data_IF_787478546351
#
_entry.id   IF_787478546351
#
_cell.length_a   1.000
_cell.length_b   1.000
_cell.length_c   1.000
_cell.angle_alpha   90.00
_cell.angle_beta   90.00
_cell.angle_gamma   90.00
#
_symmetry.space_group_name_H-M   'P 1'
#
loop_
_entity.id
_entity.type
_entity.pdbx_description
1 polymer ?
#
# COMPACT_ATOMS: atom_id res chain seq x y z
N UNK A 1 -7.63 -21.03 8.38
CA UNK A 1 -8.13 -19.34 8.85
C UNK A 1 -9.02 -18.87 8.00
N UNK A 2 -9.77 -19.85 7.51
CA UNK A 2 -11.51 -19.43 6.46
C UNK A 2 -12.25 -18.52 7.05
N UNK A 3 -12.71 -18.59 8.23
CA UNK A 3 -13.75 -18.31 8.80
C UNK A 3 -14.03 -16.91 9.27
N UNK A 4 -12.72 -16.26 9.94
CA UNK A 4 -12.74 -14.74 10.17
C UNK A 4 -13.01 -13.91 9.21
N UNK A 5 -13.05 -13.83 8.24
CA UNK A 5 -13.20 -13.19 6.59
C UNK A 5 -14.52 -12.74 5.94
N UNK A 6 -15.45 -13.23 6.75
CA UNK A 6 -17.10 -13.53 6.32
C UNK A 6 -17.59 -12.53 6.81
N UNK A 7 -17.15 -11.50 7.91
CA UNK A 7 -18.81 -10.60 8.66
C UNK A 7 -17.93 -9.28 8.20
N UNK A 8 -18.68 -8.63 7.59
CA UNK A 8 -18.72 -7.32 7.46
C UNK A 8 -17.98 -6.17 8.11
N UNK A 9 -16.52 -6.06 8.29
CA UNK A 9 -15.51 -5.40 8.41
C UNK A 9 -15.03 -4.69 7.20
N UNK A 10 -15.34 -3.45 7.45
CA UNK A 10 -14.68 -2.65 6.18
C UNK A 10 -13.51 -3.12 6.05
N UNK A 11 -12.90 -3.32 4.32
CA UNK A 11 -11.93 -4.24 4.63
C UNK A 11 -10.55 -3.18 4.36
N UNK A 12 -10.36 -1.78 4.68
CA UNK A 12 -10.30 -0.64 4.99
C UNK A 12 -9.05 -1.19 5.62
N UNK A 13 -9.94 -1.29 7.13
CA UNK A 13 -9.00 -1.75 8.41
C UNK A 13 -7.96 -2.72 7.90
N UNK A 14 -8.18 -3.79 7.16
CA UNK A 14 -7.05 -4.57 6.65
C UNK A 14 -5.54 -3.89 5.77
N UNK A 15 -6.53 -2.87 5.18
CA UNK A 15 -5.41 -2.49 4.44
C UNK A 15 -4.37 -1.03 5.37
N UNK A 16 -5.52 -0.55 5.89
CA UNK A 16 -4.80 0.72 7.08
C UNK A 16 -3.53 -0.35 7.70
N UNK A 17 -3.94 -1.57 8.03
CA UNK A 17 -2.79 -2.26 9.08
C UNK A 17 -2.13 -2.67 8.59
N UNK A 18 -1.63 -3.47 7.26
CA UNK A 18 -0.87 -3.53 6.26
C UNK A 18 0.08 -2.06 5.68
N UNK A 19 -0.46 -1.05 5.73
CA UNK A 19 0.24 0.66 5.68
C UNK A 19 0.77 0.85 6.79
N UNK A 20 0.22 0.63 8.37
CA UNK A 20 0.94 0.58 9.10
C UNK A 20 2.27 0.14 9.49
N UNK A 21 1.83 -1.55 8.92
CA UNK A 21 3.04 -2.69 9.17
C UNK A 21 4.24 -1.55 8.37
N UNK A 22 4.06 -1.39 7.11
CA UNK A 22 4.86 -0.79 6.24
C UNK A 22 5.50 0.17 6.97
N UNK A 23 4.71 1.25 7.28
CA UNK A 23 5.18 2.38 7.89
C UNK A 23 6.24 2.60 9.03
N UNK A 24 5.93 1.39 10.04
CA UNK A 24 7.20 0.81 11.18
C UNK A 24 8.10 0.27 10.50
N UNK A 25 7.71 -0.73 9.51
CA UNK A 25 9.25 -1.11 9.02
C UNK A 25 10.17 -0.35 8.45
N UNK A 26 9.70 0.92 7.63
CA UNK A 26 10.39 1.35 7.06
C UNK A 26 10.94 2.67 7.71
N UNK A 27 9.89 2.97 8.97
CA UNK A 27 10.67 4.27 10.22
C UNK A 27 11.74 3.47 10.90
N UNK A 28 11.89 1.90 11.23
CA UNK A 28 12.36 1.19 12.21
C UNK A 28 13.80 0.91 11.15
N UNK A 29 13.92 1.28 10.00
CA UNK A 29 14.96 1.09 8.75
C UNK A 29 15.69 2.30 8.98
N UNK A 30 14.74 3.46 8.84
CA UNK A 30 15.65 5.04 8.83
C UNK A 30 16.62 5.24 10.40
N UNK A 31 15.19 5.04 11.69
CA UNK A 31 15.96 5.84 12.76
C UNK A 31 16.84 4.93 13.27
N UNK A 32 16.89 3.15 13.31
CA UNK A 32 17.12 2.19 13.98
C UNK A 32 17.81 1.06 13.11
N UNK A 33 18.85 1.11 11.71
CA UNK A 33 19.34 0.22 11.18
C UNK A 33 20.05 -0.82 11.68
N UNK A 34 21.05 -0.78 12.58
CA UNK A 34 21.58 -1.61 13.47
C UNK A 34 20.97 -2.23 14.47
N UNK A 35 19.95 -2.01 14.74
CA UNK A 35 18.93 -2.69 15.68
C UNK A 35 18.67 -3.82 15.64
N UNK A 36 17.40 -4.39 14.55
CA UNK A 36 16.99 -5.28 14.43
C UNK A 36 16.64 -5.86 12.65
N UNK A 37 17.31 -5.44 11.88
CA UNK A 37 17.08 -5.37 10.29
C UNK A 37 16.20 -6.52 9.77
N UNK A 38 16.46 -7.35 10.56
CA UNK A 38 15.83 -8.78 10.24
C UNK A 38 14.13 -8.98 10.36
N UNK A 39 13.89 -7.94 11.42
CA UNK A 39 12.89 -8.33 12.09
C UNK A 39 11.62 -7.36 11.45
N UNK A 40 12.33 -5.94 10.47
CA UNK A 40 11.81 -4.82 9.75
C UNK A 40 11.96 -5.55 8.55
N UNK A 41 12.12 -6.62 8.02
CA UNK A 41 12.43 -7.69 6.62
C UNK A 41 10.79 -8.38 6.58
N UNK A 42 10.75 -8.71 7.87
CA UNK A 42 9.67 -9.75 8.11
C UNK A 42 8.58 -8.46 8.23
N UNK A 43 8.26 -8.05 8.99
CA UNK A 43 7.14 -6.59 8.73
C UNK A 43 7.00 -6.30 7.70
N UNK A 44 8.09 -5.63 7.08
CA UNK A 44 7.62 -5.19 5.59
C UNK A 44 7.53 -6.58 4.89
N UNK A 45 7.68 -7.19 4.59
CA UNK A 45 7.14 -8.55 3.75
C UNK A 45 5.54 -8.56 3.69
N UNK A 46 5.74 -8.63 4.94
CA UNK A 46 4.16 -9.03 5.89
C UNK A 46 2.89 -7.84 5.60
N UNK A 47 3.56 -6.69 5.67
CA UNK A 47 2.97 -5.20 5.34
C UNK A 47 2.69 -5.31 3.84
N UNK A 48 3.82 -5.72 2.93
CA UNK A 48 3.40 -5.18 1.48
C UNK A 48 2.97 -6.75 0.78
N UNK A 49 2.87 -7.49 1.01
CA UNK A 49 2.22 -8.42 0.51
C UNK A 49 0.86 -8.53 0.99
N UNK A 50 0.84 -8.43 2.11
CA UNK A 50 -0.08 -8.16 2.47
C UNK A 50 -1.40 -7.26 1.82
N UNK A 51 -0.58 -5.64 1.52
CA UNK A 51 -1.56 -4.47 0.70
C UNK A 51 -1.73 -5.07 -0.72
N UNK A 52 -0.57 -6.15 -1.13
CA UNK A 52 -0.71 -6.49 -2.70
C UNK A 52 -1.84 -7.58 -2.83
N UNK A 53 -2.47 -8.05 -2.32
CA UNK A 53 -3.16 -9.14 -1.56
C UNK A 53 -4.81 -8.47 -1.70
N UNK A 54 -4.77 -7.49 -0.85
CA UNK A 54 -5.97 -6.93 -0.30
C UNK A 54 -6.01 -5.71 -1.19
N UNK A 55 -5.69 -5.03 -1.71
CA UNK A 55 -5.82 -4.53 -3.19
C UNK A 55 -5.94 -5.10 -4.50
N UNK A 56 -5.70 -6.22 -4.93
CA UNK A 56 -6.17 -7.14 -5.97
C UNK A 56 -7.50 -7.75 -5.21
N UNK A 57 -7.98 -8.00 -3.69
CA UNK A 57 -9.53 -8.32 -3.50
C UNK A 57 -9.92 -7.51 -3.69
N UNK A 58 -9.94 -5.99 -3.47
CA UNK A 58 -10.79 -4.81 -3.52
C UNK A 58 -11.39 -4.80 -4.67
N UNK A 59 -10.24 -4.73 -5.67
CA UNK A 59 -10.61 -4.51 -7.00
C UNK A 59 -11.41 -5.63 -7.56
N UNK A 60 -11.93 -7.24 -7.04
CA UNK A 60 -12.30 -8.10 -7.86
C UNK A 60 -14.01 -7.86 -6.76
N UNK A 61 -13.88 -7.38 -5.54
CA UNK A 61 -15.28 -6.82 -5.00
C UNK A 61 -16.15 -6.05 -5.58
N UNK A 62 -15.74 -4.85 -6.16
CA UNK A 62 -16.11 -3.84 -6.64
C UNK A 62 -17.09 -4.10 -7.78
N UNK A 63 -16.71 -4.99 -8.42
CA UNK A 63 -17.91 -5.39 -9.98
C UNK A 63 -18.76 -6.73 -10.34
N UNK A 64 -19.37 -6.65 -10.47
CA UNK A 64 -20.25 -7.94 -10.24
C UNK A 64 -20.00 -8.76 -11.54
N UNK A 65 -19.44 -8.78 -12.53
CA UNK A 65 -18.64 -9.24 -13.87
C UNK A 65 -17.01 -9.28 -13.54
N UNK A 66 -16.90 -11.20 -13.41
CA UNK A 66 -15.51 -11.24 -13.08
C UNK A 66 -14.66 -10.67 -14.16
N UNK A 67 -14.80 -10.39 -15.24
CA UNK A 67 -13.99 -10.37 -16.53
C UNK A 67 -13.71 -8.99 -16.20
N UNK A 68 -14.62 -7.76 -15.98
CA UNK A 68 -14.42 -5.86 -15.83
C UNK A 68 -13.54 -6.35 -14.34
N UNK A 69 -14.20 -6.86 -13.62
CA UNK A 69 -12.84 -6.89 -12.42
C UNK A 69 -11.42 -7.03 -12.60
N UNK A 70 -11.29 -7.93 -13.70
CA UNK A 70 -10.11 -8.88 -13.81
C UNK A 70 -9.25 -7.48 -14.89
N UNK A 71 -9.86 -7.01 -15.54
CA UNK A 71 -9.71 -5.88 -16.38
C UNK A 71 -9.23 -4.88 -15.95
N UNK A 72 -9.92 -4.27 -14.63
CA UNK A 72 -9.75 -3.18 -13.74
C UNK A 72 -8.78 -3.60 -12.80
N UNK A 73 -8.57 -4.79 -12.51
CA UNK A 73 -7.39 -5.05 -11.94
C UNK A 73 -5.41 -5.15 -12.18
N UNK A 74 -5.97 -5.29 -13.69
CA UNK A 74 -4.55 -5.26 -14.65
C UNK A 74 -4.25 -3.85 -14.86
N UNK A 75 -5.28 -2.70 -14.80
CA UNK A 75 -5.39 -1.77 -15.39
C UNK A 75 -4.16 -0.95 -14.28
N UNK A 76 -4.96 -1.25 -12.81
CA UNK A 76 -4.59 -0.43 -11.92
C UNK A 76 -2.87 -1.27 -11.72
N UNK A 77 -2.78 -2.32 -12.03
CA UNK A 77 -1.14 -3.03 -11.73
C UNK A 77 -0.69 -2.59 -12.87
N UNK A 78 -1.03 -2.07 -13.85
CA UNK A 78 0.42 -1.91 -15.10
C UNK A 78 0.41 -0.51 -14.85
N UNK A 79 -0.60 0.25 -14.29
CA UNK A 79 0.15 2.23 -13.60
C UNK A 79 0.85 1.91 -12.29
N UNK A 80 0.51 1.02 -11.37
CA UNK A 80 1.16 0.36 -10.44
C UNK A 80 2.36 0.51 -10.16
N UNK A 81 2.90 -0.49 -11.74
CA UNK A 81 4.07 -0.73 -11.56
C UNK A 81 4.72 -0.04 -12.41
N UNK A 82 4.34 0.88 -13.43
CA UNK A 82 5.25 2.25 -13.75
C UNK A 82 5.20 3.16 -12.73
N UNK A 83 4.81 3.08 -11.90
CA UNK A 83 5.16 3.98 -10.92
C UNK A 83 6.07 3.86 -9.65
N UNK A 84 6.26 2.66 -9.77
CA UNK A 84 7.06 1.55 -8.70
C UNK A 84 8.43 1.49 -9.51
N UNK A 85 8.51 1.82 -11.16
CA UNK A 85 9.72 1.75 -11.49
C UNK A 85 10.10 3.21 -11.49
N UNK A 86 9.85 4.20 -10.71
CA UNK A 86 10.48 5.50 -10.48
C UNK A 86 10.96 5.57 -9.15
N UNK A 87 10.74 4.52 -8.39
CA UNK A 87 10.64 4.66 -6.37
C UNK A 87 12.30 4.02 -6.75
N UNK A 88 13.10 3.65 -7.56
CA UNK A 88 14.51 3.41 -7.30
C UNK A 88 15.26 4.02 -8.09
N UNK A 89 14.60 5.24 -8.92
CA UNK A 89 15.42 6.62 -9.56
C UNK A 89 15.53 7.47 -8.55
N UNK A 90 13.80 7.86 -7.58
CA UNK A 90 13.78 8.65 -6.25
C UNK A 90 15.04 8.34 -5.51
N UNK A 91 15.06 7.12 -4.80
CA UNK A 91 15.98 6.38 -4.04
C UNK A 91 17.37 6.41 -4.19
N UNK A 92 17.59 6.38 -5.35
CA UNK A 92 19.42 6.53 -5.82
C UNK A 92 19.75 8.45 -5.93
N UNK A 93 18.80 9.02 -6.23
CA UNK A 93 19.09 10.08 -5.98
C UNK A 93 19.03 10.69 -4.91
N UNK A 94 17.89 10.20 -3.77
CA UNK A 94 18.10 10.70 -2.37
C UNK A 94 19.82 10.32 -2.01
N UNK A 95 20.00 8.99 -2.06
CA UNK A 95 21.24 8.52 -1.56
C UNK A 95 22.58 9.24 -1.78
N UNK A 96 22.71 9.67 -3.41
CA UNK A 96 23.37 10.78 -4.21
C UNK A 96 23.65 12.06 -3.05
N UNK A 97 22.23 12.46 -3.04
CA UNK A 97 22.55 13.56 -2.07
C UNK A 97 22.37 13.71 -0.54
N UNK A 98 21.96 12.77 -0.23
CA UNK A 98 22.34 12.42 1.43
C UNK A 98 23.71 11.49 1.87
N UNK A 99 23.96 10.84 1.11
CA UNK A 99 25.16 10.25 1.22
C UNK A 99 24.95 8.45 2.48
N UNK A 100 23.14 8.48 2.39
CA UNK A 100 22.84 7.47 3.27
C UNK A 100 21.49 6.78 2.60
N UNK A 101 21.07 5.85 3.14
CA UNK A 101 20.00 5.19 2.82
C UNK A 101 18.78 5.36 3.61
N UNK A 102 19.15 6.48 4.95
CA UNK A 102 18.02 6.98 5.71
C UNK A 102 17.08 7.53 5.40
N UNK A 103 17.35 8.51 4.30
CA UNK A 103 16.32 9.80 3.73
C UNK A 103 15.68 8.80 2.64
N UNK A 104 16.05 7.62 1.91
CA UNK A 104 15.10 6.79 1.24
C UNK A 104 13.90 6.02 1.96
N UNK A 105 14.62 5.13 3.07
CA UNK A 105 13.53 4.79 3.91
C UNK A 105 12.63 5.53 4.63
N UNK A 106 12.96 6.87 4.72
CA UNK A 106 11.97 7.88 5.60
C UNK A 106 11.31 8.18 4.45
N UNK A 107 11.76 8.28 2.97
CA UNK A 107 10.72 8.70 2.27
C UNK A 107 9.14 7.53 1.95
N UNK A 108 10.36 6.39 1.69
CA UNK A 108 9.25 5.02 1.62
C UNK A 108 8.03 5.02 2.74
N UNK A 109 8.49 5.56 4.10
CA UNK A 109 7.85 5.57 5.39
C UNK A 109 6.21 6.58 4.77
N UNK A 110 6.89 7.84 4.45
CA UNK A 110 6.03 8.90 4.05
C UNK A 110 5.25 8.86 2.95
N UNK A 111 5.53 7.90 2.12
CA UNK A 111 4.66 7.53 0.55
C UNK A 111 3.48 5.86 1.55
N UNK A 112 4.11 5.53 2.58
CA UNK A 112 2.96 4.48 2.93
C UNK A 112 2.14 5.45 3.52
N UNK A 113 2.54 6.25 4.53
CA UNK A 113 1.84 7.32 5.65
C UNK A 113 0.56 7.80 4.48
N UNK A 114 1.26 8.72 3.48
CA UNK A 114 0.29 9.39 2.27
C UNK A 114 -0.55 8.41 1.43
N UNK A 115 -0.59 7.38 1.19
CA UNK A 115 -1.41 6.08 0.80
C UNK A 115 -2.60 5.85 1.68
N UNK A 116 -2.20 5.00 3.57
CA UNK A 116 -2.92 5.50 4.44
C UNK A 116 -3.56 6.59 4.52
N UNK A 117 -3.30 7.44 4.81
CA UNK A 117 -4.59 8.72 4.37
C UNK A 117 -5.20 8.90 3.58
N UNK A 118 -5.13 8.45 1.93
CA UNK A 118 -5.42 8.39 0.98
C UNK A 118 -7.08 7.20 1.52
N UNK A 119 -6.39 6.06 1.56
CA UNK A 119 -6.87 5.22 2.33
C UNK A 119 -8.53 5.26 3.39
N UNK A 120 -7.69 5.88 4.09
CA UNK A 120 -8.82 6.75 4.97
C UNK A 120 -9.97 7.66 4.45
N UNK A 121 -9.11 8.42 3.75
CA UNK A 121 -10.22 9.57 2.76
C UNK A 121 -11.42 9.06 1.51
N UNK A 122 -10.93 7.59 1.66
CA UNK A 122 -11.81 7.24 0.19
C UNK A 122 -12.78 7.01 0.48
N UNK A 123 -14.20 7.99 1.10
CA UNK A 123 -15.20 7.33 1.64
C UNK A 123 -15.93 6.62 1.36
N UNK A 124 -16.45 5.28 1.12
CA UNK A 124 -17.25 4.48 0.03
C UNK A 124 -18.84 5.24 -0.03
N UNK A 125 -19.30 6.32 0.86
CA UNK A 125 -20.69 6.80 1.14
C UNK A 125 -20.87 8.15 -0.25
N UNK A 126 -19.65 8.33 -0.51
CA UNK A 126 -19.46 9.19 -1.95
C UNK A 126 -19.54 8.74 -3.35
N UNK A 127 -19.38 7.23 -3.20
CA UNK A 127 -19.61 7.08 -4.98
C UNK A 127 -21.09 6.88 -5.74
N UNK A 128 -21.75 6.91 -4.94
CA UNK A 128 -23.34 7.51 -6.02
C UNK A 128 -23.32 9.09 -5.97
N UNK A 129 -22.77 9.49 -5.45
CA UNK A 129 -22.78 11.35 -5.63
C UNK A 129 -21.52 11.35 -6.55
N UNK A 130 -20.60 10.71 -6.51
CA UNK A 130 -19.54 10.93 -7.93
C UNK A 130 -19.82 10.57 -8.93
N UNK A 131 -20.63 9.12 -9.13
CA UNK A 131 -20.94 8.54 -10.09
C UNK A 131 -22.47 9.00 -10.84
N UNK A 132 -22.70 9.58 -10.03
CA UNK A 132 -24.03 10.87 -10.61
C UNK A 132 -23.49 11.63 -11.08
N UNK A 133 -23.05 11.56 -12.69
CA UNK A 133 -23.24 12.20 -13.54
C UNK A 133 -24.06 12.43 -14.51
N UNK A 134 -24.35 14.06 -14.84
CA UNK A 134 -25.84 13.70 -15.48
C UNK A 134 -25.91 13.42 -17.19
#
# INVERSE_FOLDING_TARGET
MPALARSSLDRRSWVVLALLLQIIGFAGLGLWPDAIPTLNAIVLGLGLGGCFSLFMLVALDHLPSPTQAGALNSLMQGGGFILAALAPLVMAQLHQISGSWTAGWLYQAGVAALVCLLVTRFNPKGYPQAMQRP
#
